data_IF_512856495609
#
_entry.id   IF_512856495609
#
_cell.length_a   1.000
_cell.length_b   1.000
_cell.length_c   1.000
_cell.angle_alpha   90.00
_cell.angle_beta   90.00
_cell.angle_gamma   90.00
#
_symmetry.space_group_name_H-M   'P 1'
#
loop_
_entity.id
_entity.type
_entity.pdbx_description
1 polymer ?
#
# COMPACT_ATOMS: atom_id res chain seq x y z
N UNK A 1 21.21 5.03 19.31
CA UNK A 1 20.19 4.46 18.59
C UNK A 1 19.47 5.30 17.66
N UNK A 2 18.65 4.96 16.60
CA UNK A 2 17.94 5.93 15.59
C UNK A 2 16.82 7.00 16.29
N UNK A 3 16.87 7.97 15.35
CA UNK A 3 15.32 8.87 16.12
C UNK A 3 14.32 8.38 16.03
N UNK A 4 13.54 8.68 16.94
CA UNK A 4 12.28 7.73 16.67
C UNK A 4 10.86 8.35 15.47
N UNK A 5 10.27 7.26 15.03
CA UNK A 5 9.50 7.88 13.89
C UNK A 5 8.67 9.20 14.26
N UNK A 6 8.40 10.14 13.23
CA UNK A 6 7.80 11.72 13.76
C UNK A 6 6.28 10.89 13.06
N UNK A 7 5.25 11.86 14.10
CA UNK A 7 4.18 11.64 13.84
C UNK A 7 3.52 12.36 12.48
N UNK A 8 3.22 12.32 11.77
CA UNK A 8 2.58 13.24 10.42
C UNK A 8 1.23 13.53 10.88
N UNK A 9 0.93 14.82 10.52
CA UNK A 9 -0.23 15.32 10.39
C UNK A 9 -0.93 15.97 11.83
N UNK A 10 -1.92 16.14 11.64
CA UNK A 10 -2.93 16.58 12.98
C UNK A 10 -3.85 15.67 13.97
N UNK A 11 -4.45 14.70 12.75
CA UNK A 11 -5.20 13.76 12.96
C UNK A 11 -4.62 12.44 13.97
N UNK A 12 -5.15 12.29 15.04
CA UNK A 12 -4.75 11.07 15.57
C UNK A 12 -5.12 9.64 15.15
N UNK A 13 -4.46 9.22 15.48
CA UNK A 13 -3.87 7.62 14.63
C UNK A 13 -5.22 6.54 15.30
N UNK A 14 -5.81 5.35 14.39
CA UNK A 14 -6.31 4.57 15.25
C UNK A 14 -5.21 3.56 15.89
N UNK A 15 -5.49 2.55 16.66
CA UNK A 15 -4.85 2.11 17.97
C UNK A 15 -3.75 1.29 17.18
N UNK A 16 -4.11 0.68 16.37
CA UNK A 16 -2.55 -0.42 15.82
C UNK A 16 -1.75 0.74 15.05
N UNK A 17 -2.28 2.04 14.50
CA UNK A 17 -1.65 2.79 13.47
C UNK A 17 -1.22 1.91 11.93
N UNK A 18 -2.30 1.24 11.42
CA UNK A 18 -2.40 0.32 10.28
C UNK A 18 -3.86 0.48 9.53
N UNK A 19 -3.99 -0.29 8.41
CA UNK A 19 -5.20 -0.29 7.48
C UNK A 19 -5.68 -0.79 8.38
N UNK A 20 -5.82 -1.62 9.28
CA UNK A 20 -6.41 -3.03 9.95
C UNK A 20 -7.15 -2.34 11.21
N UNK A 21 -6.87 -0.97 11.15
CA UNK A 21 -7.80 0.00 12.27
C UNK A 21 -9.34 0.36 11.89
N UNK A 22 -9.13 -0.33 10.05
CA UNK A 22 -10.51 0.22 9.35
C UNK A 22 -11.49 -1.32 9.66
N UNK A 23 -12.02 -1.39 10.51
CA UNK A 23 -12.81 -2.82 10.80
C UNK A 23 -13.19 -3.62 9.53
N UNK A 24 -12.54 -4.97 10.11
CA UNK A 24 -13.29 -6.44 9.07
C UNK A 24 -11.81 -6.61 7.82
N UNK A 25 -10.80 -5.33 8.35
CA UNK A 25 -9.85 -5.43 7.40
C UNK A 25 -8.75 -6.41 7.59
N UNK A 26 -7.67 -7.63 7.39
CA UNK A 26 -6.92 -8.11 7.33
C UNK A 26 -6.01 -7.90 6.66
N UNK A 27 -4.54 -8.26 6.88
CA UNK A 27 -3.50 -7.94 6.30
C UNK A 27 -2.76 -9.49 6.39
N UNK A 28 -2.16 -10.04 5.29
CA UNK A 28 -1.31 -11.40 5.74
C UNK A 28 -0.35 -11.13 4.66
N UNK A 29 0.84 -12.52 5.09
CA UNK A 29 2.25 -12.10 4.22
C UNK A 29 2.40 -13.38 4.09
N UNK A 30 3.49 -14.02 2.69
CA UNK A 30 4.46 -14.67 2.33
C UNK A 30 5.90 -14.32 2.16
N UNK A 31 6.36 -14.74 2.46
CA UNK A 31 7.93 -13.63 2.37
C UNK A 31 8.76 -15.06 1.99
N UNK A 32 9.80 -14.67 0.91
CA UNK A 32 10.62 -15.68 0.17
C UNK A 32 12.12 -14.95 0.26
N UNK A 33 12.89 -15.08 1.04
CA UNK A 33 13.99 -14.92 1.33
C UNK A 33 15.10 -15.62 1.31
N UNK A 34 15.40 -16.61 0.30
CA UNK A 34 16.01 -17.60 0.13
C UNK A 34 17.49 -17.20 -1.17
N UNK A 35 18.70 -17.15 -0.73
CA UNK A 35 19.59 -16.77 -1.86
C UNK A 35 19.27 -15.30 -2.63
N UNK A 36 19.38 -15.48 -4.09
CA UNK A 36 18.55 -14.33 -4.51
C UNK A 36 17.45 -14.21 -4.61
N UNK A 37 16.61 -15.00 -4.49
CA UNK A 37 14.96 -15.00 -4.64
C UNK A 37 14.89 -13.95 -3.00
N UNK A 38 14.72 -12.55 -3.25
CA UNK A 38 14.22 -11.83 -2.18
C UNK A 38 12.76 -11.35 -2.46
N UNK A 39 11.69 -11.47 -2.54
CA UNK A 39 10.14 -11.39 -3.05
C UNK A 39 9.14 -11.93 -2.04
N UNK A 40 7.80 -11.84 -1.98
CA UNK A 40 6.65 -12.91 -1.71
C UNK A 40 5.59 -12.16 -2.09
N UNK A 41 4.92 -12.35 -1.35
CA UNK A 41 2.82 -12.35 -1.66
C UNK A 41 2.66 -11.25 -0.13
N UNK A 42 1.54 -10.06 -0.69
CA UNK A 42 0.76 -9.44 0.65
C UNK A 42 -0.63 -9.72 0.28
N UNK A 43 -1.45 -9.92 0.68
CA UNK A 43 -2.72 -10.13 0.80
C UNK A 43 -3.69 -9.36 1.65
N UNK A 44 -4.51 -8.24 1.13
CA UNK A 44 -5.54 -7.63 1.78
C UNK A 44 -6.43 -7.81 1.56
N UNK A 45 -7.91 -8.11 2.83
CA UNK A 45 -8.80 -8.83 2.70
C UNK A 45 -9.48 -7.87 2.94
N UNK A 46 -10.71 -7.20 2.50
CA UNK A 46 -11.64 -6.21 2.87
C UNK A 46 -12.48 -6.67 3.89
N UNK A 47 -12.46 -8.03 4.13
CA UNK A 47 -13.30 -8.85 4.87
C UNK A 47 -13.52 -10.33 4.64
N UNK A 48 -14.01 -10.72 5.90
CA UNK A 48 -13.58 -12.13 6.14
C UNK A 48 -14.55 -13.20 5.12
N UNK A 49 -15.63 -12.39 4.91
CA UNK A 49 -16.79 -13.25 3.87
C UNK A 49 -16.15 -13.14 2.33
N UNK A 50 -16.69 -13.81 1.14
CA UNK A 50 -16.39 -14.11 0.13
C UNK A 50 -16.78 -12.88 -0.65
N UNK A 51 -15.78 -12.15 -0.62
CA UNK A 51 -15.93 -10.63 -1.50
C UNK A 51 -16.17 -11.20 -3.39
N UNK A 52 -16.21 -12.03 -3.66
CA UNK A 52 -17.14 -12.75 -4.96
C UNK A 52 -18.41 -12.40 -4.95
N UNK A 53 -18.94 -12.77 -3.48
CA UNK A 53 -20.58 -12.69 -3.14
C UNK A 53 -20.96 -11.69 -2.93
N UNK A 54 -20.28 -10.92 -1.59
CA UNK A 54 -20.23 -9.68 -0.88
C UNK A 54 -19.46 -8.56 -1.35
N UNK A 55 -19.52 -7.99 -2.90
CA UNK A 55 -18.52 -6.58 -3.11
C UNK A 55 -18.34 -5.89 -2.62
N UNK A 56 -17.50 -5.31 -2.66
CA UNK A 56 -16.74 -4.14 -1.71
C UNK A 56 -16.56 -2.89 -2.78
N UNK A 57 -17.85 -1.96 -2.45
CA UNK A 57 -17.36 -0.37 -2.94
C UNK A 57 -15.83 0.36 -3.07
N UNK A 58 -15.45 0.80 -4.74
CA UNK A 58 -13.72 0.72 -4.65
C UNK A 58 -13.40 1.44 -5.43
N UNK A 59 -12.80 2.51 -5.56
CA UNK A 59 -11.95 3.55 -6.61
C UNK A 59 -10.81 3.65 -6.99
N UNK A 60 -10.08 3.72 -7.85
CA UNK A 60 -8.55 3.17 -8.20
C UNK A 60 -8.46 5.07 -8.98
N UNK A 61 -7.22 5.45 -8.66
CA UNK A 61 -6.49 6.02 -9.56
C UNK A 61 -5.27 5.92 -9.77
N UNK A 62 -5.16 6.06 -11.38
CA UNK A 62 -3.35 5.70 -11.68
C UNK A 62 -2.58 7.69 -11.64
N UNK A 63 -1.94 7.47 -11.07
CA UNK A 63 -1.11 8.64 -10.63
C UNK A 63 -0.09 8.84 -12.01
N UNK A 64 0.49 7.13 -12.00
CA UNK A 64 1.66 7.35 -13.02
C UNK A 64 0.92 5.92 -13.77
N UNK A 65 0.99 5.64 -14.82
CA UNK A 65 0.73 4.35 -15.49
C UNK A 65 1.84 3.32 -15.70
N UNK A 66 3.02 3.50 -15.45
CA UNK A 66 4.36 2.85 -15.67
C UNK A 66 3.93 1.05 -15.02
N UNK A 67 2.84 0.77 -14.07
CA UNK A 67 2.91 -0.53 -13.61
C UNK A 67 1.69 -1.66 -14.52
N UNK A 68 2.23 -2.96 -14.17
CA UNK A 68 1.21 -3.90 -14.54
C UNK A 68 -0.02 -4.54 -14.33
N UNK A 69 0.02 -3.94 -13.42
CA UNK A 69 -1.22 -4.57 -12.23
C UNK A 69 -2.60 -4.72 -12.93
N UNK A 70 -3.49 -5.80 -12.56
CA UNK A 70 -4.68 -6.20 -13.10
C UNK A 70 -6.09 -5.94 -12.44
N UNK A 71 -7.05 -6.08 -13.26
CA UNK A 71 -8.19 -5.74 -12.88
C UNK A 71 -8.75 -4.62 -12.71
N UNK A 72 -8.40 -2.97 -12.97
CA UNK A 72 -8.45 -1.78 -12.85
C UNK A 72 -9.78 -1.46 -13.67
N UNK A 73 -9.53 -1.77 -15.18
CA UNK A 73 -10.70 -1.97 -15.63
C UNK A 73 -12.02 -1.88 -15.12
N UNK A 74 -12.31 -3.12 -14.84
CA UNK A 74 -13.70 -3.34 -14.10
C UNK A 74 -13.51 -2.72 -12.45
N UNK A 75 -13.11 -2.84 -12.06
CA UNK A 75 -13.23 -1.34 -10.84
C UNK A 75 -13.19 0.25 -11.17
N UNK A 76 -13.24 0.33 -12.22
CA UNK A 76 -13.23 2.10 -12.78
C UNK A 76 -14.82 1.57 -13.23
N UNK A 77 -15.31 0.44 -14.14
CA UNK A 77 -16.60 0.23 -14.44
C UNK A 77 -17.62 0.46 -13.63
N UNK A 78 -17.14 -0.76 -12.76
CA UNK A 78 -18.28 -1.34 -11.76
C UNK A 78 -18.35 -0.72 -10.49
N UNK A 79 -17.04 -0.21 -10.05
CA UNK A 79 -17.07 0.90 -8.71
C UNK A 79 -17.04 -0.21 -7.58
N UNK A 80 -16.33 -1.61 -7.70
CA UNK A 80 -16.49 -2.88 -6.88
C UNK A 80 -15.34 -3.63 -6.42
N UNK A 81 -14.68 -4.19 -5.69
CA UNK A 81 -13.79 -5.09 -5.23
C UNK A 81 -14.29 -6.70 -5.30
N UNK A 82 -14.57 -7.35 -6.07
CA UNK A 82 -15.34 -8.81 -6.12
C UNK A 82 -14.25 -9.90 -5.65
N UNK A 83 -12.36 -9.80 -4.96
CA UNK A 83 -11.57 -10.69 -5.05
C UNK A 83 -10.72 -10.01 -3.60
N UNK A 84 -10.37 -10.51 -2.65
CA UNK A 84 -8.68 -9.93 -1.99
C UNK A 84 -7.63 -9.58 -2.79
N UNK A 85 -7.30 -8.27 -2.35
CA UNK A 85 -6.31 -7.87 -3.16
C UNK A 85 -5.12 -8.13 -2.87
N UNK A 86 -4.00 -8.57 -3.85
CA UNK A 86 -2.59 -9.16 -4.02
C UNK A 86 -1.67 -8.19 -4.53
N UNK A 87 -0.70 -7.90 -4.26
CA UNK A 87 0.14 -7.09 -3.85
C UNK A 87 1.37 -8.67 -4.40
N UNK A 88 2.48 -8.18 -5.00
CA UNK A 88 3.82 -9.25 -5.46
C UNK A 88 4.73 -8.33 -5.98
N UNK A 89 5.77 -8.65 -6.94
CA UNK A 89 6.54 -8.18 -7.98
C UNK A 89 5.80 -8.35 -9.39
N UNK A 90 6.60 -7.66 -10.65
CA UNK A 90 6.29 -7.19 -11.51
C UNK A 90 5.82 -8.31 -12.39
N UNK A 91 6.74 -9.72 -12.47
CA UNK A 91 6.26 -10.45 -13.16
C UNK A 91 5.85 -12.36 -12.66
N UNK A 92 5.20 -11.90 -11.42
CA UNK A 92 4.22 -12.80 -10.50
C UNK A 92 2.81 -12.15 -10.67
N UNK A 93 2.67 -11.17 -11.22
CA UNK A 93 1.37 -10.86 -11.42
C UNK A 93 0.21 -11.51 -12.24
N UNK A 94 0.87 -12.42 -13.27
CA UNK A 94 -0.04 -13.29 -13.75
C UNK A 94 -0.48 -14.94 -12.93
N UNK A 95 0.39 -15.14 -12.14
CA UNK A 95 0.41 -15.98 -10.63
C UNK A 95 -0.50 -15.76 -9.89
N UNK A 96 -0.28 -14.83 -9.25
CA UNK A 96 -1.18 -14.20 -8.30
C UNK A 96 -2.80 -13.94 -9.11
N UNK A 97 -3.45 -13.59 -10.26
CA UNK A 97 -4.33 -13.44 -10.80
C UNK A 97 -5.44 -15.14 -10.96
N UNK A 98 -3.92 -15.76 -11.43
CA UNK A 98 -4.60 -17.23 -11.70
C UNK A 98 -5.27 -17.90 -10.20
N UNK A 99 -4.34 -17.62 -9.09
CA UNK A 99 -4.43 -17.88 -8.04
C UNK A 99 -6.21 -17.35 -6.92
N UNK A 100 -6.19 -16.42 -7.74
CA UNK A 100 -7.39 -15.82 -7.30
C UNK A 100 -8.72 -16.33 -8.02
N UNK A 101 -8.49 -16.49 -9.48
CA UNK A 101 -9.56 -17.08 -10.34
C UNK A 101 -9.85 -18.39 -9.67
N UNK A 102 -8.75 -19.32 -9.46
CA UNK A 102 -8.67 -20.49 -8.85
C UNK A 102 -9.83 -20.50 -7.36
N UNK A 103 -8.83 -19.89 -6.49
CA UNK A 103 -9.95 -19.86 -5.50
C UNK A 103 -11.14 -19.07 -5.48
N UNK A 104 -11.32 -18.30 -6.29
CA UNK A 104 -12.95 -17.82 -6.73
C UNK A 104 -13.59 -19.09 -7.21
N UNK A 105 -13.24 -19.77 -8.54
CA UNK A 105 -13.70 -21.21 -9.06
C UNK A 105 -14.20 -22.58 -7.86
N UNK A 106 -13.09 -22.37 -7.04
CA UNK A 106 -13.27 -23.24 -5.59
C UNK A 106 -14.44 -23.11 -4.93
N UNK A 107 -14.03 -21.68 -4.61
CA UNK A 107 -15.47 -21.67 -3.21
C UNK A 107 -16.80 -21.02 -3.93
N UNK A 108 -16.91 -20.77 -5.79
CA UNK A 108 -17.96 -20.75 -5.97
C UNK A 108 -18.24 -21.32 -7.30
N UNK A 109 -18.68 -22.61 -7.67
CA UNK A 109 -18.08 -23.44 -8.95
C UNK A 109 -19.67 -22.94 -9.76
N UNK A 110 -19.87 -21.84 -9.42
CA UNK A 110 -21.04 -21.45 -10.56
C UNK A 110 -20.42 -20.18 -11.45
N UNK A 111 -19.36 -19.80 -10.84
CA UNK A 111 -18.12 -18.68 -11.36
C UNK A 111 -18.03 -19.16 -12.69
N UNK A 112 -18.47 -18.37 -13.75
CA UNK A 112 -18.08 -18.67 -15.33
C UNK A 112 -19.12 -19.55 -15.72
N UNK A 113 -19.98 -19.73 -15.16
CA UNK A 113 -21.08 -20.56 -15.38
C UNK A 113 -22.43 -20.55 -15.63
N UNK A 114 -22.93 -20.32 -14.72
CA UNK A 114 -24.21 -19.62 -13.93
C UNK A 114 -24.08 -18.28 -13.43
N UNK A 115 -22.71 -18.04 -13.05
CA UNK A 115 -22.99 -16.69 -12.59
C UNK A 115 -21.82 -16.25 -13.25
N UNK A 116 -20.89 -14.33 -13.75
CA UNK A 116 -20.28 -14.34 -14.24
C UNK A 116 -19.00 -14.58 -13.85
N UNK A 117 -17.62 -14.48 -14.77
CA UNK A 117 -16.38 -14.53 -13.98
C UNK A 117 -15.64 -13.67 -13.08
N UNK A 118 -14.61 -13.94 -12.67
CA UNK A 118 -14.29 -12.70 -11.55
C UNK A 118 -13.07 -12.36 -12.04
N UNK A 119 -13.17 -11.19 -11.54
CA UNK A 119 -12.08 -10.38 -12.07
C UNK A 119 -10.82 -10.46 -10.57
N UNK A 120 -9.72 -11.05 -11.03
CA UNK A 120 -8.93 -10.76 -10.40
C UNK A 120 -8.00 -9.62 -10.17
N UNK A 121 -7.56 -8.97 -8.80
CA UNK A 121 -7.57 -7.33 -8.40
C UNK A 121 -5.81 -7.84 -7.63
N UNK A 122 -4.91 -7.48 -8.87
CA UNK A 122 -3.22 -7.69 -8.20
C UNK A 122 -2.77 -6.87 -8.69
N UNK A 123 -2.13 -5.31 -7.81
CA UNK A 123 -1.02 -4.96 -7.79
C UNK A 123 -0.01 -5.40 -7.81
N UNK A 124 1.79 -4.69 -8.09
CA UNK A 124 3.12 -5.02 -8.19
C UNK A 124 3.71 -4.02 -8.44
N UNK A 125 4.95 -4.07 -7.50
CA UNK A 125 6.42 -3.33 -7.75
C UNK A 125 7.43 -4.46 -8.29
N UNK A 126 8.58 -3.41 -9.10
CA UNK A 126 9.34 -4.11 -9.21
C UNK A 126 10.28 -4.49 -8.64
N UNK A 127 10.69 -5.43 -7.96
CA UNK A 127 11.89 -5.97 -7.21
C UNK A 127 13.31 -6.67 -7.95
N UNK A 128 13.49 -6.73 -9.05
CA UNK A 128 14.78 -6.88 -9.45
C UNK A 128 15.97 -6.19 -9.38
N UNK A 129 16.50 -5.04 -8.39
CA UNK A 129 18.01 -4.99 -8.12
C UNK A 129 18.00 -6.31 -7.16
N UNK A 130 17.22 -6.87 -6.06
CA UNK A 130 17.36 -7.09 -4.95
C UNK A 130 16.90 -8.87 -5.45
N UNK A 131 15.72 -9.02 -6.38
CA UNK A 131 15.24 -10.67 -6.55
C UNK A 131 16.26 -10.52 -7.87
N UNK A 132 15.94 -11.83 -8.25
CA UNK A 132 15.95 -12.88 -9.59
C UNK A 132 14.42 -12.66 -10.02
N UNK A 133 13.58 -11.98 -10.40
CA UNK A 133 12.90 -11.84 -10.73
C UNK A 133 12.44 -12.44 -11.88
N UNK A 134 13.29 -12.89 -12.68
CA UNK A 134 13.65 -13.85 -13.74
C UNK A 134 12.52 -15.65 -13.46
N UNK A 135 13.24 -15.83 -12.41
CA UNK A 135 13.09 -16.98 -11.92
C UNK A 135 11.64 -17.44 -11.52
N UNK A 136 10.48 -16.21 -11.62
CA UNK A 136 9.51 -15.85 -11.24
C UNK A 136 8.95 -17.03 -9.67
N UNK A 137 9.74 -17.12 -9.10
CA UNK A 137 9.68 -18.09 -7.96
C UNK A 137 8.27 -17.66 -6.97
N UNK A 138 7.64 -16.77 -7.75
CA UNK A 138 5.98 -16.46 -6.55
C UNK A 138 4.83 -17.70 -7.16
N UNK A 139 4.55 -18.41 -6.15
CA UNK A 139 3.60 -19.54 -6.99
C UNK A 139 2.13 -19.33 -5.94
N UNK A 140 0.78 -20.11 -6.39
CA UNK A 140 -0.23 -19.95 -6.05
C UNK A 140 -0.25 -20.39 -4.26
N UNK A 141 0.90 -20.92 -4.15
CA UNK A 141 0.93 -21.54 -2.61
C UNK A 141 1.57 -20.69 -2.21
N UNK A 142 1.39 -19.48 -2.04
CA UNK A 142 2.33 -17.98 -1.41
C UNK A 142 1.11 -17.59 -1.42
N UNK A 143 0.51 -17.03 -2.44
CA UNK A 143 -0.90 -16.27 -2.40
C UNK A 143 -1.58 -16.91 -1.08
N UNK A 144 -1.85 -18.40 -1.46
CA UNK A 144 -2.69 -18.91 -0.06
C UNK A 144 -1.91 -18.78 1.60
N UNK A 145 -1.02 -18.89 1.70
CA UNK A 145 -0.55 -18.76 2.76
C UNK A 145 -0.52 -17.39 2.65
N UNK A 146 -0.34 -16.41 2.35
CA UNK A 146 -0.69 -15.16 2.64
C UNK A 146 -1.93 -14.88 2.81
N UNK A 147 -2.70 -15.46 2.13
CA UNK A 147 -4.21 -15.24 2.48
C UNK A 147 -4.33 -15.75 4.16
N UNK A 148 -4.20 -17.43 3.96
CA UNK A 148 -4.84 -17.70 5.22
C UNK A 148 -3.49 -16.99 6.67
N UNK A 149 -2.36 -16.32 6.54
CA UNK A 149 -2.03 -15.45 7.33
C UNK A 149 -2.25 -14.16 7.80
N UNK A 150 -3.86 -14.12 7.19
CA UNK A 150 -4.17 -12.66 7.25
C UNK A 150 -5.19 -12.49 8.59
N UNK A 151 -4.83 -11.54 8.96
CA UNK A 151 -4.48 -10.81 10.23
C UNK A 151 -4.72 -9.20 10.75
N UNK A 152 -5.21 -8.96 12.09
CA UNK A 152 -5.41 -7.73 12.54
C UNK A 152 -4.28 -7.06 12.36
N UNK A 153 -3.06 -7.72 12.93
CA UNK A 153 -1.52 -7.43 12.92
C UNK A 153 -0.87 -6.80 11.77
N UNK A 154 -0.13 -6.03 11.46
CA UNK A 154 0.32 -5.95 9.84
C UNK A 154 1.96 -5.84 10.29
N UNK A 155 2.77 -7.12 9.82
CA UNK A 155 4.17 -6.88 9.61
C UNK A 155 4.17 -5.98 8.87
N UNK A 156 5.69 -4.91 9.23
CA UNK A 156 5.86 -3.91 8.50
C UNK A 156 7.18 -4.29 7.92
N UNK A 157 7.82 -3.32 6.72
CA UNK A 157 9.25 -3.34 6.18
C UNK A 157 9.54 -3.99 5.37
N UNK A 158 10.44 -4.96 5.35
CA UNK A 158 11.03 -6.26 4.50
C UNK A 158 10.36 -7.54 4.65
N UNK A 159 8.71 -7.48 4.40
CA UNK A 159 8.22 -8.56 4.39
C UNK A 159 6.72 -9.08 3.27
N UNK A 160 6.62 -9.92 2.90
CA UNK A 160 5.84 -10.27 2.09
C UNK A 160 5.99 -10.03 0.44
N UNK A 161 5.34 -9.26 -0.51
CA UNK A 161 5.61 -8.58 -1.51
C UNK A 161 6.91 -7.30 -0.93
N UNK A 162 6.59 -6.64 -0.14
CA UNK A 162 7.86 -5.57 0.26
C UNK A 162 9.27 -6.06 0.45
N UNK A 163 9.63 -7.59 0.56
CA UNK A 163 10.87 -8.06 0.58
C UNK A 163 12.11 -7.79 -0.50
N UNK A 164 11.66 -7.50 -1.20
CA UNK A 164 12.98 -7.25 -2.82
C UNK A 164 12.64 -5.38 -2.52
N UNK A 165 11.74 -4.94 -2.32
CA UNK A 165 11.82 -3.39 -2.82
C UNK A 165 12.84 -2.86 -2.20
N UNK A 166 13.17 -1.53 -2.73
CA UNK A 166 14.03 -0.63 -2.68
C UNK A 166 13.27 0.80 -2.71
N UNK A 167 13.28 1.83 -1.73
CA UNK A 167 12.88 3.32 -2.10
C UNK A 167 14.39 4.47 -1.68
N UNK A 168 14.26 5.28 -2.22
CA UNK A 168 15.13 6.22 -2.24
C UNK A 168 16.30 5.66 -2.01
N UNK A 169 17.39 4.72 -2.75
CA UNK A 169 18.14 3.58 -2.66
C UNK A 169 18.72 2.72 -1.92
N UNK A 170 17.60 3.39 -0.53
CA UNK A 170 17.71 2.54 0.70
C UNK A 170 16.31 0.96 0.75
N UNK A 171 16.26 0.42 1.65
CA UNK A 171 15.33 -0.65 1.72
C UNK A 171 14.18 0.43 1.77
N UNK A 172 12.98 -0.42 1.15
CA UNK A 172 11.82 -0.45 1.10
C UNK A 172 10.50 -1.25 1.58
N UNK A 173 9.31 -1.17 1.40
CA UNK A 173 8.80 -2.71 1.94
C UNK A 173 7.68 -2.12 1.70
N UNK A 174 6.79 -2.86 2.65
CA UNK A 174 5.34 -3.08 3.47
C UNK A 174 5.43 -1.70 4.15
N UNK A 175 4.55 -0.84 4.28
CA UNK A 175 4.32 -0.38 5.50
C UNK A 175 2.79 0.24 5.47
N UNK A 176 1.85 0.45 6.86
CA UNK A 176 0.70 0.58 7.14
C UNK A 176 0.72 1.79 8.08
N UNK A 177 -0.07 2.97 7.73
CA UNK A 177 -0.99 3.79 9.05
C UNK A 177 -2.49 4.06 9.13
N UNK A 178 -2.87 4.49 10.03
CA UNK A 178 -4.05 5.00 9.84
C UNK A 178 -4.67 6.64 10.39
N UNK A 179 -5.18 7.21 10.32
CA UNK A 179 -6.06 8.42 11.24
C UNK A 179 -7.51 8.44 11.36
N UNK A 180 -8.00 8.90 12.15
CA UNK A 180 -9.25 9.08 12.38
C UNK A 180 -9.65 10.33 12.31
N UNK A 181 -11.04 10.53 11.87
CA UNK A 181 -11.45 12.01 11.52
C UNK A 181 -12.98 11.92 11.77
N UNK A 182 -13.45 13.21 12.53
CA UNK A 182 -14.66 13.42 12.95
C UNK A 182 -15.37 14.17 11.27
N UNK A 183 -16.84 13.64 11.05
CA UNK A 183 -17.35 14.13 10.38
C UNK A 183 -18.59 14.90 11.31
N UNK A 184 -18.64 16.39 10.72
CA UNK A 184 -19.75 17.19 11.84
C UNK A 184 -21.32 16.58 11.30
N UNK A 185 -21.98 15.56 11.94
CA UNK A 185 -23.44 15.02 12.17
C UNK A 185 -23.10 13.53 11.48
N UNK A 186 -21.77 12.96 11.35
CA UNK A 186 -21.67 11.72 10.75
C UNK A 186 -20.67 10.77 11.63
N UNK A 187 -20.07 11.22 12.46
CA UNK A 187 -19.03 10.25 13.44
C UNK A 187 -18.01 10.36 13.47
N UNK A 188 -17.43 9.11 13.52
CA UNK A 188 -15.84 9.44 13.90
C UNK A 188 -15.92 8.24 12.85
N UNK A 189 -15.02 8.63 11.52
CA UNK A 189 -14.32 7.82 10.08
C UNK A 189 -12.92 7.37 10.66
N UNK A 190 -12.32 6.19 10.02
CA UNK A 190 -11.08 6.11 10.29
C UNK A 190 -10.85 5.59 8.64
N UNK A 191 -9.54 6.20 8.11
CA UNK A 191 -8.47 5.99 7.18
C UNK A 191 -7.49 5.64 7.11
N UNK A 192 -7.72 3.89 6.92
CA UNK A 192 -6.34 3.09 6.92
C UNK A 192 -5.45 3.25 5.92
N UNK A 193 -4.66 2.80 5.45
CA UNK A 193 -3.67 3.17 4.50
C UNK A 193 -2.47 1.71 4.72
N UNK A 194 -2.26 1.44 3.58
CA UNK A 194 -1.09 0.16 3.38
C UNK A 194 -0.47 0.34 2.16
N UNK A 195 1.15 0.85 2.18
CA UNK A 195 1.95 1.05 1.02
C UNK A 195 2.66 -0.33 0.50
N UNK A 196 3.24 -0.75 -0.76
CA UNK A 196 3.92 -1.13 -1.04
C UNK A 196 5.52 -0.02 -1.83
N UNK A 197 6.16 0.45 -0.96
CA UNK A 197 7.20 1.88 -1.16
C UNK A 197 8.62 0.75 -1.96
N UNK A 198 8.64 1.09 -3.29
CA UNK A 198 9.69 0.98 -4.29
C UNK A 198 10.22 2.18 -5.37
N UNK A 199 10.25 3.39 -4.46
CA UNK A 199 10.28 4.38 -5.64
C UNK A 199 11.15 5.44 -5.03
N UNK A 200 11.66 6.44 -5.93
CA UNK A 200 12.46 7.68 -5.48
C UNK A 200 13.40 7.74 -5.80
N UNK A 201 14.36 8.77 -5.49
CA UNK A 201 15.79 8.46 -5.66
C UNK A 201 16.57 9.33 -4.14
N UNK A 202 17.23 9.09 -3.58
CA UNK A 202 18.21 9.23 -2.37
C UNK A 202 17.96 10.52 -2.05
N UNK A 203 18.17 11.70 -2.67
CA UNK A 203 18.49 13.13 -2.46
C UNK A 203 16.95 13.66 -2.57
N UNK A 204 16.06 13.07 -2.75
CA UNK A 204 14.86 13.86 -2.30
C UNK A 204 14.11 13.34 -1.64
N UNK A 205 14.39 12.57 -0.60
CA UNK A 205 13.92 12.10 0.54
C UNK A 205 13.57 13.14 1.46
N UNK A 206 12.64 13.12 1.74
CA UNK A 206 11.60 14.32 2.61
C UNK A 206 11.22 13.24 4.12
N UNK A 207 11.63 13.64 5.43
CA UNK A 207 10.80 13.00 6.27
C UNK A 207 10.34 14.17 7.39
N UNK A 208 8.92 14.32 7.36
CA UNK A 208 8.08 15.12 8.07
C UNK A 208 8.82 16.83 7.74
N UNK A 209 8.48 16.79 6.02
CA UNK A 209 9.13 18.09 5.71
C UNK A 209 10.61 18.46 5.85
N UNK A 210 11.49 17.46 6.64
CA UNK A 210 12.98 17.99 5.96
C UNK A 210 13.13 17.39 4.81
N UNK A 211 14.67 17.65 4.52
CA UNK A 211 15.45 17.47 3.42
C UNK A 211 16.16 16.31 3.62
N UNK A 212 15.81 15.27 4.50
CA UNK A 212 16.76 14.33 4.71
C UNK A 212 17.97 13.59 3.71
N UNK A 213 16.75 13.24 2.49
CA UNK A 213 18.08 12.74 1.40
C UNK A 213 18.93 12.90 1.08
N UNK A 214 18.65 14.79 0.95
CA UNK A 214 20.14 15.48 0.23
C UNK A 214 21.48 15.19 1.76
N UNK A 215 20.96 15.39 2.83
CA UNK A 215 22.46 15.17 4.09
C UNK A 215 22.52 13.94 3.79
N UNK A 216 21.66 12.61 3.66
CA UNK A 216 22.46 11.67 3.46
C UNK A 216 23.35 11.40 2.08
N UNK A 217 22.87 11.60 1.25
CA UNK A 217 23.51 11.29 -0.11
C UNK A 217 25.01 11.90 -0.04
N UNK A 218 25.33 13.19 0.60
CA UNK A 218 26.15 13.83 1.06
C UNK A 218 27.39 13.12 1.87
N UNK A 219 26.43 12.04 2.89
CA UNK A 219 27.76 11.16 3.64
C UNK A 219 27.55 10.02 2.80
N UNK A 220 26.58 9.66 1.90
CA UNK A 220 27.38 7.83 1.57
C UNK A 220 27.87 8.11 0.19
N UNK A 221 28.27 9.32 -0.21
CA UNK A 221 28.88 9.60 -1.65
C UNK A 221 29.60 10.74 -1.59
N UNK A 222 31.40 10.32 -1.62
CA UNK A 222 32.39 11.58 -2.53
C UNK A 222 31.81 11.68 -3.68
N UNK A 223 32.43 12.51 -4.30
CA UNK A 223 31.96 12.95 -5.60
C UNK A 223 31.80 12.47 -6.86
N UNK A 224 30.29 12.30 -7.59
CA UNK A 224 30.24 11.77 -9.27
C UNK A 224 29.64 10.32 -8.58
N UNK A 225 28.26 9.91 -8.33
CA UNK A 225 27.76 8.97 -8.97
C UNK A 225 26.75 9.74 -9.99
N UNK A 226 26.86 8.99 -11.58
CA UNK A 226 25.92 9.45 -12.52
C UNK A 226 24.69 9.78 -11.82
N UNK A 227 23.31 10.60 -12.66
CA UNK A 227 22.40 10.57 -11.87
C UNK A 227 21.86 9.62 -11.97
N UNK A 228 21.28 8.58 -11.67
CA UNK A 228 20.13 7.26 -11.96
C UNK A 228 18.58 7.70 -12.61
N UNK A 229 18.18 7.36 -13.90
CA UNK A 229 16.93 7.80 -13.43
C UNK A 229 16.01 7.43 -12.60
N UNK A 230 14.68 8.13 -11.85
CA UNK A 230 13.60 7.42 -11.15
C UNK A 230 13.25 6.22 -11.87
N UNK A 231 12.85 5.21 -11.58
CA UNK A 231 12.44 3.55 -12.31
C UNK A 231 11.47 2.82 -10.72
N UNK A 232 11.23 3.73 -10.11
CA UNK A 232 10.04 3.23 -9.12
C UNK A 232 9.27 2.61 -9.36
N UNK A 233 8.35 2.04 -8.00
CA UNK A 233 6.77 1.98 -8.69
C UNK A 233 6.26 2.35 -6.78
N UNK A 234 5.05 2.48 -6.75
CA UNK A 234 4.67 2.33 -4.97
C UNK A 234 3.01 2.15 -5.31
N UNK A 235 2.50 1.15 -4.97
CA UNK A 235 1.00 0.78 -4.00
C UNK A 235 0.73 1.31 -3.20
N UNK A 236 -0.44 2.32 -3.12
CA UNK A 236 -1.25 2.63 -2.13
C UNK A 236 -2.64 2.38 -1.93
N UNK A 237 -2.55 1.36 -1.21
CA UNK A 237 -4.07 1.16 -0.91
C UNK A 237 -4.78 1.69 0.32
N UNK A 238 -6.52 2.06 0.26
CA UNK A 238 -6.71 2.87 1.15
C UNK A 238 -8.04 1.97 1.49
N UNK A 239 -8.43 2.62 2.47
CA UNK A 239 -9.47 1.46 3.27
C UNK A 239 -10.03 2.59 3.89
N UNK A 240 -11.62 2.91 4.34
CA UNK A 240 -12.47 3.70 5.68
C UNK A 240 -13.55 2.54 5.44
N UNK A 241 -14.35 2.89 6.97
CA UNK A 241 -15.09 2.98 6.92
C UNK A 241 -16.70 3.73 7.09
N UNK A 242 -16.20 4.81 6.54
CA UNK A 242 -17.28 5.55 5.78
C UNK A 242 -17.92 5.32 4.81
N UNK A 243 -19.28 5.62 4.75
CA UNK A 243 -20.29 4.93 3.67
C UNK A 243 -19.75 6.03 2.11
N UNK A 244 -18.78 5.55 1.17
CA UNK A 244 -18.62 6.08 -0.04
C UNK A 244 -19.24 5.44 -1.09
N UNK A 245 -19.60 6.17 -2.27
CA UNK A 245 -19.75 5.78 -3.43
C UNK A 245 -18.24 5.33 -4.07
N UNK A 246 -18.49 5.12 -5.45
CA UNK A 246 -17.02 4.49 -6.43
C UNK A 246 -16.31 5.68 -6.50
N UNK A 247 -17.47 7.18 -6.68
CA UNK A 247 -16.66 8.06 -7.24
C UNK A 247 -15.58 8.67 -5.90
N UNK A 248 -16.61 9.09 -5.16
CA UNK A 248 -16.01 9.93 -3.95
C UNK A 248 -14.84 8.48 -3.49
N UNK A 249 -14.64 7.44 -3.78
CA UNK A 249 -13.70 6.33 -2.96
C UNK A 249 -12.27 6.86 -4.50
N UNK A 250 -12.93 7.14 -5.51
CA UNK A 250 -11.88 7.29 -6.37
C UNK A 250 -11.18 8.82 -5.94
N UNK A 251 -11.93 9.52 -5.44
CA UNK A 251 -11.41 11.28 -5.17
C UNK A 251 -10.65 11.10 -3.98
N UNK A 252 -10.67 10.23 -3.07
CA UNK A 252 -10.15 9.63 -1.85
C UNK A 252 -9.03 9.00 -2.39
N UNK A 253 -8.62 8.26 -3.45
CA UNK A 253 -7.72 7.18 -3.61
C UNK A 253 -6.63 8.52 -4.64
N UNK A 254 -7.13 9.45 -4.97
CA UNK A 254 -6.28 10.43 -5.72
C UNK A 254 -5.68 11.24 -4.42
N UNK A 255 -6.01 11.36 -3.25
CA UNK A 255 -5.31 11.58 -2.29
C UNK A 255 -3.90 11.01 -1.18
N UNK A 256 -3.60 10.22 -1.89
CA UNK A 256 -2.39 9.44 -1.77
C UNK A 256 -1.38 10.10 -2.72
N UNK A 257 -1.73 10.60 -3.45
CA UNK A 257 -0.68 11.27 -4.55
C UNK A 257 0.30 12.56 -3.83
N UNK A 258 -1.03 13.08 -2.91
CA UNK A 258 -0.37 14.09 -1.45
C UNK A 258 0.68 13.72 -0.51
N UNK A 259 0.08 12.70 -0.10
CA UNK A 259 0.74 11.87 0.69
C UNK A 259 2.25 11.13 0.55
N UNK A 260 2.21 10.64 -1.00
CA UNK A 260 3.35 10.71 -1.71
C UNK A 260 4.33 11.79 -2.37
N UNK A 261 3.57 13.08 -3.01
CA UNK A 261 4.65 14.05 -2.91
C UNK A 261 5.56 14.76 -1.58
N UNK A 262 4.81 14.75 -0.64
CA UNK A 262 5.71 15.25 0.67
C UNK A 262 6.70 14.00 1.30
N UNK A 263 6.77 12.95 0.95
CA UNK A 263 8.06 12.31 1.07
C UNK A 263 9.10 12.43 -0.36
N UNK A 264 9.04 13.27 -1.37
CA UNK A 264 9.66 13.57 -2.19
C UNK A 264 9.59 13.37 -3.54
N UNK A 265 8.14 12.33 -3.61
CA UNK A 265 8.25 11.95 -5.32
C UNK A 265 7.87 12.93 -5.96
N UNK A 266 7.97 12.73 -7.55
CA UNK A 266 7.64 13.95 -8.41
C UNK A 266 7.08 12.59 -9.49
N UNK A 267 6.54 11.63 -9.32
CA UNK A 267 5.80 10.82 -10.24
C UNK A 267 6.67 10.11 -11.27
N UNK A 268 8.30 10.16 -11.07
CA UNK A 268 9.11 9.58 -12.19
C UNK A 268 8.55 8.64 -13.31
N UNK A 269 9.03 8.77 -14.67
CA UNK A 269 8.86 8.15 -15.73
C UNK A 269 8.04 6.58 -15.64
N UNK A 270 9.49 5.99 -14.97
CA UNK A 270 8.96 4.51 -14.59
C UNK A 270 8.47 4.04 -13.98
N UNK A 271 7.89 5.08 -13.14
CA UNK A 271 7.14 4.67 -11.62
C UNK A 271 5.94 4.35 -12.01
N UNK A 272 5.23 3.05 -11.61
CA UNK A 272 4.13 2.57 -11.49
C UNK A 272 3.26 3.11 -9.82
N UNK A 273 2.82 4.34 -10.18
CA UNK A 273 2.37 4.87 -9.18
C UNK A 273 0.85 5.10 -9.24
N UNK A 274 0.01 3.85 -8.75
CA UNK A 274 -1.33 3.84 -8.46
C UNK A 274 -2.00 3.41 -6.86
N UNK A 275 -3.07 4.21 -6.71
CA UNK A 275 -3.33 4.31 -5.03
C UNK A 275 -5.35 2.93 -5.49
N UNK A 276 -5.73 2.59 -4.65
CA UNK A 276 -6.93 2.04 -4.46
C UNK A 276 -7.49 2.21 -3.44
N UNK A 277 -9.05 3.26 -3.37
CA UNK A 277 -9.34 3.02 -2.40
C UNK A 277 -10.79 1.93 -2.27
N UNK A 278 -11.32 1.91 -0.99
CA UNK A 278 -12.49 0.74 -0.46
C UNK A 278 -13.37 1.09 0.63
N UNK A 279 -14.05 0.84 0.73
CA UNK A 279 -14.89 0.90 2.03
C UNK A 279 -15.61 0.04 2.57
N UNK A 280 -15.85 -0.44 3.67
CA UNK A 280 -16.11 -1.51 4.47
C UNK A 280 -17.81 -1.29 4.90
N UNK A 281 -17.84 -0.19 4.77
CA UNK A 281 -19.39 0.56 5.26
C UNK A 281 -20.35 -0.09 4.91
N UNK A 282 -20.40 -0.95 3.76
CA UNK A 282 -21.19 -1.87 2.82
C UNK A 282 -20.93 -2.60 2.14
N UNK A 283 -21.66 -3.62 1.57
CA UNK A 283 -21.30 -4.83 0.51
C UNK A 283 -22.49 -5.00 -0.49
N UNK A 284 -22.27 -5.15 -1.61
CA UNK A 284 -22.94 -5.46 -2.58
C UNK A 284 -23.01 -6.74 -3.22
N UNK A 285 -24.49 -7.50 -2.93
CA UNK A 285 -24.91 -8.89 -3.69
C UNK A 285 -24.22 -9.05 -5.05
N UNK A 286 -23.50 -10.47 -5.03
CA UNK A 286 -23.44 -11.07 -6.52
C UNK A 286 -24.82 -11.44 -7.36
N UNK A 287 -25.87 -11.89 -6.53
CA UNK A 287 -26.58 -12.85 -7.18
C UNK A 287 -27.94 -11.40 -6.80
N UNK A 288 -28.51 -11.41 -8.29
CA UNK A 288 -29.65 -10.43 -8.69
C UNK A 288 -30.74 -10.64 -7.88
N UNK A 289 -30.92 -12.07 -7.18
CA UNK A 289 -32.56 -12.24 -6.47
C UNK A 289 -32.18 -11.40 -4.85
N UNK A 290 -31.06 -10.62 -4.46
CA UNK A 290 -30.76 -10.24 -3.62
C UNK A 290 -30.95 -8.54 -3.67
N UNK A 291 -31.79 -8.18 -2.98
CA UNK A 291 -32.34 -6.33 -3.13
C UNK A 291 -29.98 -5.49 -2.88
N UNK A 292 -30.08 -4.75 -3.38
CA UNK A 292 -29.33 -3.49 -3.09
C UNK A 292 -29.55 -3.21 -2.29
N UNK A 293 -28.66 -2.68 -1.02
CA UNK A 293 -28.89 -1.63 -0.34
C UNK A 293 -29.35 -0.59 -0.23
N UNK A 294 -30.23 -0.28 0.36
CA UNK A 294 -30.14 1.38 0.67
C UNK A 294 -28.79 2.21 1.70
N UNK A 295 -28.28 2.43 0.86
CA UNK A 295 -26.94 2.88 1.65
C UNK A 295 -27.36 5.00 1.91
N UNK A 296 -27.08 5.82 3.36
CA UNK A 296 -27.01 6.71 3.17
C UNK A 296 -25.18 6.98 2.95
N UNK A 297 -25.06 7.76 2.14
CA UNK A 297 -24.01 7.78 1.84
C UNK A 297 -23.47 9.30 2.72
N UNK A 298 -22.32 9.82 3.07
CA UNK A 298 -21.91 10.66 3.47
C UNK A 298 -21.40 11.60 2.22
N UNK A 299 -21.86 13.02 2.78
CA UNK A 299 -22.20 14.17 2.14
C UNK A 299 -20.94 14.68 1.67
N UNK A 300 -20.61 14.70 0.48
CA UNK A 300 -19.18 15.35 -0.70
C UNK A 300 -18.63 16.12 0.25
N UNK A 301 -19.83 17.47 0.74
CA UNK A 301 -19.13 18.65 1.71
C UNK A 301 -18.50 18.09 3.19
N UNK A 302 -18.25 17.08 3.76
CA UNK A 302 -17.58 16.04 4.54
C UNK A 302 -16.28 15.59 4.07
N UNK A 303 -15.92 15.19 3.09
CA UNK A 303 -14.79 15.00 2.87
C UNK A 303 -13.42 15.20 3.13
N UNK A 304 -12.89 16.76 3.53
CA UNK A 304 -11.85 17.13 3.45
C UNK A 304 -10.89 16.14 4.72
N UNK A 305 -11.82 15.99 5.64
CA UNK A 305 -10.84 15.66 6.74
C UNK A 305 -10.37 13.80 6.41
N UNK A 306 -11.20 13.22 5.48
CA UNK A 306 -11.05 12.09 4.66
C UNK A 306 -10.03 12.31 3.97
N UNK A 307 -9.91 13.39 3.00
CA UNK A 307 -9.01 13.63 2.26
C UNK A 307 -7.26 13.95 3.45
N UNK A 308 -7.66 14.53 3.99
CA UNK A 308 -6.28 14.81 4.96
C UNK A 308 -5.87 13.65 5.80
N UNK A 309 -6.67 12.80 6.14
CA UNK A 309 -6.52 11.46 6.47
C UNK A 309 -5.46 10.58 5.86
N UNK A 310 -6.37 10.76 4.24
CA UNK A 310 -5.60 10.20 3.10
C UNK A 310 -4.08 10.54 2.79
N UNK A 311 -4.22 11.66 3.00
CA UNK A 311 -3.06 11.93 2.37
C UNK A 311 -1.97 11.92 3.76
N UNK A 312 -2.53 12.03 4.97
CA UNK A 312 -1.40 12.10 6.30
C UNK A 312 -0.97 10.48 6.40
N UNK A 313 -1.93 9.41 6.02
CA UNK A 313 -1.71 7.91 6.21
C UNK A 313 -0.97 7.18 5.47
N UNK A 314 -0.78 7.59 4.35
CA UNK A 314 0.22 7.44 3.00
C UNK A 314 1.72 7.92 3.73
N UNK A 315 1.48 8.99 3.58
CA UNK A 315 3.03 9.73 3.98
C UNK A 315 3.54 9.11 5.50
N UNK A 316 2.80 9.05 6.54
CA UNK A 316 3.02 8.20 7.76
C UNK A 316 3.26 6.83 7.67
N UNK A 317 2.65 5.86 6.46
CA UNK A 317 2.86 4.57 5.76
C UNK A 317 3.97 4.54 5.26
N UNK A 318 4.48 5.39 4.20
CA UNK A 318 5.66 5.47 3.78
C UNK A 318 6.49 5.49 4.65
N UNK A 319 6.92 6.45 5.73
CA UNK A 319 8.02 6.29 7.00
C UNK A 319 7.66 5.04 7.25
N UNK A 320 6.67 4.40 7.98
CA UNK A 320 6.55 2.84 8.40
C UNK A 320 7.46 2.39 7.76
N UNK A 321 7.23 2.06 6.26
CA UNK A 321 8.02 1.15 5.44
C UNK A 321 9.29 1.44 5.55
N UNK A 322 9.58 2.63 5.25
CA UNK A 322 11.27 2.88 5.59
C UNK A 322 11.89 2.29 6.89
N UNK A 323 11.37 2.65 7.81
CA UNK A 323 11.83 2.41 9.03
C UNK A 323 11.46 0.94 9.78
N UNK A 324 10.94 0.41 9.59
CA UNK A 324 10.46 -1.11 10.17
C UNK A 324 11.57 -2.30 9.07
N UNK A 325 12.15 -1.42 7.78
CA UNK A 325 13.22 -2.49 6.52
C UNK A 325 14.14 -2.66 7.48
N UNK A 326 14.69 -3.92 7.50
CA UNK A 326 15.47 -4.61 7.54
C UNK A 326 16.65 -4.52 6.25
N UNK A 327 18.10 -4.56 6.15
CA UNK A 327 18.69 -4.64 5.34
C UNK A 327 18.63 -6.07 4.45
N UNK A 328 18.78 -5.76 3.34
CA UNK A 328 18.64 -6.88 2.28
C UNK A 328 19.66 -6.94 1.52
N UNK A 329 20.67 -8.19 1.01
CA UNK A 329 21.11 -8.76 0.61
C UNK A 329 20.66 -9.60 -0.32
N UNK A 330 20.84 -8.91 -2.21
CA UNK A 330 20.12 -9.72 -2.45
C UNK A 330 20.81 -10.31 -3.92
N UNK A 331 20.35 -10.86 -5.30
CA UNK A 331 20.89 -11.43 -6.19
C UNK A 331 22.24 -10.39 -6.38
N UNK A 332 23.57 -11.14 -7.58
CA UNK A 332 24.58 -10.81 -7.47
C UNK A 332 24.95 -9.64 -6.62
N UNK A 333 24.58 -10.15 -4.93
CA UNK A 333 25.41 -9.51 -4.05
C UNK A 333 24.93 -8.12 -3.84
N UNK A 334 23.85 -7.39 -4.49
CA UNK A 334 22.98 -6.06 -4.10
C UNK A 334 22.92 -5.94 -3.09
N UNK A 335 22.78 -4.69 -2.70
CA UNK A 335 22.72 -4.39 -0.75
C UNK A 335 21.35 -2.78 -1.01
N UNK A 336 20.89 -3.41 -0.26
CA UNK A 336 19.69 -2.05 0.14
C UNK A 336 19.70 -1.88 1.37
N UNK A 337 20.38 -0.84 2.11
CA UNK A 337 20.66 -0.69 3.70
C UNK A 337 19.58 0.01 4.17
N UNK A 338 18.96 -0.44 5.71
CA UNK A 338 18.07 0.14 6.75
C UNK A 338 18.13 1.63 6.38
N UNK A 339 17.04 2.50 6.22
CA UNK A 339 17.38 3.84 6.93
C UNK A 339 17.50 4.48 8.49
N UNK A 340 17.17 3.29 9.21
CA UNK A 340 17.60 3.26 10.36
C UNK A 340 18.69 2.96 10.95
N UNK A 341 19.96 2.51 10.09
CA UNK A 341 21.71 2.32 10.28
C UNK A 341 21.90 3.55 10.09
N UNK A 342 21.64 4.35 8.68
CA UNK A 342 22.11 5.38 8.33
C UNK A 342 21.59 6.61 9.40
N UNK A 343 20.66 6.29 10.31
CA UNK A 343 20.11 7.72 11.43
C UNK A 343 20.57 7.40 12.54
N UNK A 344 21.82 6.30 12.38
CA UNK A 344 22.14 5.79 14.48
C UNK A 344 22.97 7.57 14.17
N UNK A 345 23.05 8.26 15.67
CA UNK A 345 24.04 9.39 16.09
C UNK A 345 23.25 10.56 15.38
N UNK A 346 22.13 10.43 14.86
CA UNK A 346 21.17 11.69 15.00
C UNK A 346 20.56 11.94 15.82
N UNK A 347 20.29 13.47 16.00
CA UNK A 347 19.14 13.92 17.57
C UNK A 347 17.80 13.08 17.42
N UNK A 348 17.76 12.61 18.62
CA UNK A 348 16.13 11.96 18.44
C UNK A 348 15.02 12.73 18.42
N UNK A 349 14.95 14.21 18.60
CA UNK A 349 14.32 15.20 17.81
C UNK A 349 14.80 15.67 16.70
N UNK A 350 15.46 15.14 16.11
CA UNK A 350 15.66 15.09 14.59
C UNK A 350 14.90 15.96 13.54
N UNK A 351 13.50 15.35 13.68
CA UNK A 351 12.36 15.38 12.88
C UNK A 351 11.26 16.11 13.65
N UNK A 352 11.35 16.48 14.73
CA UNK A 352 10.47 17.29 15.25
C UNK A 352 10.27 18.53 15.30
N UNK A 353 9.09 18.46 15.11
CA UNK A 353 8.20 20.31 14.42
C UNK A 353 9.13 21.49 15.79
N UNK A 354 9.22 22.23 14.98
CA UNK A 354 10.40 23.15 15.50
C UNK A 354 9.05 24.47 16.52
N UNK A 355 7.80 23.95 16.28
CA UNK A 355 6.71 24.91 17.41
C UNK A 355 5.99 24.01 17.83
N UNK A 356 6.28 22.27 18.27
CA UNK A 356 6.03 21.25 18.98
C UNK A 356 6.50 21.72 20.50
N UNK A 357 7.63 22.44 20.65
CA UNK A 357 8.90 22.82 21.86
C UNK A 357 8.21 24.08 22.62
N UNK A 358 6.90 23.86 22.74
CA UNK A 358 6.27 25.11 23.68
C UNK A 358 4.71 24.73 23.92
N UNK A 359 4.66 23.21 23.92
CA UNK A 359 3.61 22.55 24.33
C UNK A 359 3.13 21.89 25.52
#
# INVERSE_FOLDING_TARGET
MAPAIPHIGSLPSGRRDAITDVARVTVGHATLDEGDVQTGVTVVCPHAGDAYQQRVPAGVAVLNGFGKSVGLLQVEELGVLETPIALTNTFSVPAMAQAQIRECVARNPECGRSLPTVNPLVFECNDGFLNDIQCMGVREEHYLQARAAAGAEVAQGSVGAGRGMSSFALKGGIGSASRRVSAPGAGLHTVGALVLANYGLLPHLRIAGHAVGARLATQLTGPSVAAEPEKGSIIMLLATDAALDARQLRRLAQRAGAGLARTGSFLGHGSGDIALAFSTAYTLPQRREQPMPAVALLHDGLLDGLFQAAADSVEQAILHALWHARAVTGRNGHVRPALTDLLRGWPADAFANPHDVHA
#
